data_IF_963413581968
#
_entry.id   IF_963413581968
#
_cell.length_a   1.000
_cell.length_b   1.000
_cell.length_c   1.000
_cell.angle_alpha   90.00
_cell.angle_beta   90.00
_cell.angle_gamma   90.00
#
_symmetry.space_group_name_H-M   'P 1'
#
loop_
_entity.id
_entity.type
_entity.pdbx_description
1 polymer ?
#
# COMPACT_ATOMS: atom_id res chain seq x y z
N UNK A 1 -22.54 -18.61 15.10
CA UNK A 1 -22.80 -17.63 14.38
C UNK A 1 -21.08 -17.59 13.76
N UNK A 2 -21.15 -17.71 12.30
CA UNK A 2 -19.24 -17.51 11.73
C UNK A 2 -19.07 -16.15 12.11
N UNK A 3 -18.47 -16.40 13.14
CA UNK A 3 -17.07 -15.19 13.34
C UNK A 3 -16.04 -15.28 11.97
N UNK A 4 -16.69 -14.11 10.84
CA UNK A 4 -15.64 -14.19 9.72
C UNK A 4 -14.07 -13.60 10.42
N UNK A 5 -13.13 -14.04 10.84
CA UNK A 5 -11.52 -13.58 11.06
C UNK A 5 -11.85 -12.87 9.84
N UNK A 6 -11.82 -11.60 9.63
CA UNK A 6 -10.99 -10.58 8.42
C UNK A 6 -9.69 -11.13 8.67
N UNK A 7 -9.65 -11.86 7.51
CA UNK A 7 -8.18 -12.27 6.99
C UNK A 7 -7.47 -10.91 6.83
N UNK A 8 -6.52 -10.32 7.59
CA UNK A 8 -5.73 -8.68 7.28
C UNK A 8 -4.98 -9.89 5.40
N UNK A 9 -5.11 -9.27 4.84
CA UNK A 9 -4.88 -9.62 3.05
C UNK A 9 -3.16 -9.33 3.80
N UNK A 10 -1.93 -9.80 3.30
CA UNK A 10 -1.10 -9.63 3.81
C UNK A 10 -0.63 -8.33 2.35
N UNK A 11 0.11 -6.94 2.74
CA UNK A 11 0.36 -6.26 1.99
C UNK A 11 0.87 -6.58 1.02
N UNK A 12 1.78 -7.32 0.46
CA UNK A 12 2.28 -7.61 -0.75
C UNK A 12 0.94 -8.77 -1.71
N UNK A 13 0.30 -8.95 -0.66
CA UNK A 13 -0.94 -9.69 -1.83
C UNK A 13 -2.13 -8.60 -2.08
N UNK A 14 -2.03 -7.51 -1.75
CA UNK A 14 -2.99 -6.42 -1.91
C UNK A 14 -2.96 -5.52 -3.33
N UNK A 15 -3.79 -5.61 -4.31
CA UNK A 15 -3.72 -4.93 -5.44
C UNK A 15 -3.38 -3.54 -5.16
N UNK A 16 -3.39 -2.69 -4.69
CA UNK A 16 -2.66 -1.28 -4.74
C UNK A 16 -1.19 -1.71 -4.58
N UNK A 17 -0.65 -2.47 -4.14
CA UNK A 17 0.82 -2.68 -3.68
C UNK A 17 1.36 -3.45 -5.13
N UNK A 18 1.02 -3.88 -6.03
CA UNK A 18 0.98 -4.55 -6.68
C UNK A 18 0.92 -3.48 -8.28
N UNK A 19 -0.06 -2.73 -8.22
CA UNK A 19 -0.26 -1.74 -8.84
C UNK A 19 0.87 -0.39 -8.48
N UNK A 20 1.12 -0.59 -7.37
CA UNK A 20 2.41 0.50 -6.79
C UNK A 20 3.56 0.17 -7.96
N UNK A 21 3.79 -0.83 -7.57
CA UNK A 21 5.26 -1.81 -8.06
C UNK A 21 5.30 -1.79 -9.30
N UNK A 22 4.33 -2.11 -10.10
CA UNK A 22 4.03 -1.70 -11.55
C UNK A 22 4.14 -0.40 -12.27
N UNK A 23 3.94 0.22 -11.17
CA UNK A 23 4.00 2.09 -11.81
C UNK A 23 5.31 2.37 -11.42
N UNK A 24 6.16 2.07 -10.39
CA UNK A 24 7.75 2.07 -9.84
C UNK A 24 8.31 1.49 -11.63
N UNK A 25 8.07 0.14 -11.54
CA UNK A 25 8.56 -0.40 -12.94
C UNK A 25 8.50 -0.03 -13.71
N UNK A 26 7.06 0.60 -14.26
CA UNK A 26 7.03 1.70 -15.71
C UNK A 26 8.20 2.85 -15.19
N UNK A 27 7.81 3.47 -14.54
CA UNK A 27 9.10 5.01 -14.22
C UNK A 27 10.16 4.39 -14.47
N UNK A 28 10.60 3.27 -13.97
CA UNK A 28 12.23 2.71 -13.95
C UNK A 28 12.83 2.79 -15.39
N UNK A 29 11.59 1.50 -15.90
CA UNK A 29 11.38 1.74 -17.30
C UNK A 29 12.04 3.30 -18.56
N UNK A 30 10.98 3.72 -17.97
CA UNK A 30 10.85 5.65 -18.84
C UNK A 30 12.24 6.21 -18.52
N UNK A 31 13.30 5.93 -17.13
CA UNK A 31 14.08 6.61 -16.71
C UNK A 31 15.14 6.02 -17.61
N UNK A 32 15.39 4.63 -17.83
CA UNK A 32 16.06 3.98 -18.38
C UNK A 32 16.06 3.96 -20.04
N UNK A 33 14.82 4.34 -20.80
CA UNK A 33 14.55 5.05 -21.87
C UNK A 33 14.75 6.78 -22.46
N UNK A 34 15.29 7.21 -21.16
CA UNK A 34 15.50 8.09 -21.28
C UNK A 34 14.04 9.66 -21.35
N UNK A 35 13.09 8.83 -21.24
CA UNK A 35 11.39 9.91 -21.27
C UNK A 35 11.35 10.51 -19.88
N UNK A 36 11.75 10.14 -18.56
CA UNK A 36 11.64 10.96 -17.05
C UNK A 36 13.13 10.93 -16.87
N UNK A 37 13.36 11.99 -16.16
CA UNK A 37 14.47 12.20 -15.33
C UNK A 37 14.33 11.65 -14.19
N UNK A 38 15.46 11.73 -13.02
CA UNK A 38 15.60 10.88 -11.86
C UNK A 38 14.85 11.75 -11.23
N UNK A 39 14.56 12.81 -10.91
CA UNK A 39 13.36 13.45 -9.59
C UNK A 39 12.31 12.95 -10.25
N UNK A 40 11.63 12.64 -11.04
CA UNK A 40 10.06 11.81 -11.50
C UNK A 40 10.19 10.28 -11.16
N UNK A 41 11.22 9.70 -11.22
CA UNK A 41 11.31 8.54 -11.09
C UNK A 41 11.84 8.31 -9.29
N UNK A 42 12.23 9.06 -8.48
CA UNK A 42 12.02 9.49 -7.33
C UNK A 42 10.67 9.72 -6.45
N UNK A 43 10.45 10.75 -7.44
CA UNK A 43 9.02 11.10 -6.91
C UNK A 43 8.20 9.91 -7.07
N UNK A 44 7.96 8.62 -8.22
CA UNK A 44 7.41 7.45 -8.14
C UNK A 44 7.35 6.50 -7.31
N UNK A 45 8.78 6.98 -7.10
CA UNK A 45 8.96 5.87 -5.79
C UNK A 45 8.27 5.82 -4.14
N UNK A 46 8.50 7.71 -3.74
CA UNK A 46 7.61 7.84 -2.81
C UNK A 46 6.46 7.87 -3.01
N UNK A 47 5.53 8.21 -4.29
CA UNK A 47 4.04 7.98 -4.17
C UNK A 47 3.64 6.84 -4.10
N UNK A 48 4.69 5.46 -4.41
CA UNK A 48 4.16 4.33 -4.70
C UNK A 48 4.61 3.75 -3.13
N UNK A 49 5.84 4.16 -2.29
CA UNK A 49 5.39 3.76 -1.04
C UNK A 49 4.75 4.16 -0.19
N UNK A 50 4.20 5.45 0.03
CA UNK A 50 3.18 6.32 -0.01
C UNK A 50 2.11 6.10 0.02
N UNK A 51 1.76 5.49 -1.01
CA UNK A 51 0.04 4.74 -1.54
C UNK A 51 -0.11 3.37 -1.05
N UNK A 52 1.27 2.67 -0.19
CA UNK A 52 0.79 1.11 -0.43
C UNK A 52 0.89 1.97 1.79
N UNK A 53 1.71 2.48 2.27
CA UNK A 53 1.52 2.43 3.78
C UNK A 53 0.21 3.86 3.85
N UNK A 54 0.09 4.11 3.65
CA UNK A 54 -1.63 4.79 3.55
C UNK A 54 -2.27 3.87 3.51
N UNK A 55 -2.91 2.94 2.65
CA UNK A 55 -3.85 1.88 2.78
C UNK A 55 -3.75 0.78 3.79
N UNK A 56 -2.29 0.87 4.31
CA UNK A 56 -1.93 -0.01 5.51
C UNK A 56 -2.72 0.84 6.38
N UNK A 57 -2.34 1.96 6.75
CA UNK A 57 -3.00 2.93 7.97
C UNK A 57 -4.47 3.23 7.88
N UNK A 58 -5.16 3.19 6.67
CA UNK A 58 -6.51 2.95 6.76
C UNK A 58 -6.92 1.71 7.09
N UNK A 59 -6.18 1.06 6.45
CA UNK A 59 -6.59 -0.52 7.13
C UNK A 59 -6.93 -0.97 8.63
N UNK A 60 -5.43 -0.83 9.22
CA UNK A 60 -5.39 -0.67 10.64
C UNK A 60 -6.10 -0.25 11.64
N UNK A 61 -6.77 1.00 11.25
CA UNK A 61 -7.64 2.15 12.24
C UNK A 61 -9.00 1.75 12.05
N UNK A 62 -9.31 1.20 10.88
CA UNK A 62 -10.66 0.67 10.89
C UNK A 62 -11.18 -0.59 11.41
N UNK A 63 -10.29 -1.69 11.73
CA UNK A 63 -10.58 -2.87 12.55
C UNK A 63 -11.01 -2.66 14.04
N UNK A 64 -11.94 -3.23 14.09
CA UNK A 64 -12.46 -2.85 16.28
C UNK A 64 -11.23 -3.91 17.01
N UNK A 65 -10.49 -4.86 16.45
CA UNK A 65 -10.17 -6.02 17.17
C UNK A 65 -8.73 -5.46 17.76
N UNK A 66 -8.67 -4.49 16.89
CA UNK A 66 -6.64 -3.71 17.39
C UNK A 66 -6.95 -2.59 18.88
N UNK A 67 -8.42 -2.46 19.07
CA UNK A 67 -8.70 -1.74 20.27
C UNK A 67 -8.30 -2.51 21.99
N UNK A 68 -7.63 -1.80 22.54
CA UNK A 68 -7.99 -2.71 23.91
C UNK A 68 -8.93 -3.03 24.25
N UNK A 69 -9.18 -4.11 24.88
CA UNK A 69 -10.08 -5.02 25.58
C UNK A 69 -11.70 -4.09 26.10
N UNK A 70 -10.78 -3.23 26.69
CA UNK A 70 -11.10 -1.84 27.68
C UNK A 70 -12.48 -0.90 26.87
N UNK A 71 -12.50 -1.00 25.58
CA UNK A 71 -13.18 0.15 24.53
C UNK A 71 -14.18 -0.54 23.46
N UNK A 72 -14.51 -2.14 23.99
CA UNK A 72 -15.47 -2.64 23.38
C UNK A 72 -16.32 -2.57 24.06
N UNK A 73 -17.11 -1.69 24.36
CA UNK A 73 -19.02 -1.77 24.33
C UNK A 73 -19.38 -2.63 23.59
#
# INVERSE_FOLDING_TARGET
MAGLQEKLVPWYKQKTSRLAIAGMLTAAGGYFAGDIGLTALIGSLFVGLGGIFFRQGVEKSRNPTTMPLAERG
#
